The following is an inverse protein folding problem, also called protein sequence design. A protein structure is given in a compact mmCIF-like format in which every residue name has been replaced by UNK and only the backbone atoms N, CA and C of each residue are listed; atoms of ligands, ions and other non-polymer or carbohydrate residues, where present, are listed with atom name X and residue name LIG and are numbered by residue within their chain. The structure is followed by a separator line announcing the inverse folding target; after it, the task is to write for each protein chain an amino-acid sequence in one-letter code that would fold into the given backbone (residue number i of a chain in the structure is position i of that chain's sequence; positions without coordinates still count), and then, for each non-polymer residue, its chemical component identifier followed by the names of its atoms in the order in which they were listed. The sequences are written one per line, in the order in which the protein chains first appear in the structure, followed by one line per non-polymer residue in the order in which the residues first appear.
data_IF_291010876426
#
_entry.id   IF_291010876426
#
_cell.length_a   1.000
_cell.length_b   1.000
_cell.length_c   1.000
_cell.angle_alpha   90.00
_cell.angle_beta   90.00
_cell.angle_gamma   90.00
#
_symmetry.space_group_name_H-M   'P 1'
#
loop_
_entity.id
_entity.type
_entity.pdbx_description
1 polymer ?
#
# COMPACT_ATOMS: atom_id res chain seq x y z
N UNK A 1 -0.69 -6.85 -41.22
CA UNK A 1 -0.56 -5.06 -41.20
C UNK A 1 -0.59 -4.60 -39.79
N UNK A 2 0.17 -4.31 -38.80
CA UNK A 2 0.61 -3.65 -37.52
C UNK A 2 -0.30 -2.46 -37.90
N UNK A 3 -1.78 -2.30 -36.84
CA UNK A 3 -2.18 -1.13 -36.65
C UNK A 3 -1.13 -0.09 -36.08
N UNK A 4 -1.86 1.36 -36.51
CA UNK A 4 -0.97 2.15 -35.47
C UNK A 4 -1.77 2.41 -34.39
N UNK A 5 -1.41 3.48 -33.56
CA UNK A 5 -1.67 3.72 -32.59
C UNK A 5 -2.93 5.07 -32.32
N UNK A 6 -4.30 4.10 -31.92
CA UNK A 6 -5.18 5.26 -32.20
C UNK A 6 -5.45 6.76 -31.28
N UNK A 7 -3.96 6.38 -30.61
CA UNK A 7 -4.23 8.26 -30.10
C UNK A 7 -3.18 8.52 -31.01
N UNK A 8 -2.07 8.38 -31.52
CA UNK A 8 -1.06 8.94 -31.95
C UNK A 8 -0.79 8.94 -33.18
N UNK A 9 -1.36 7.69 -33.76
CA UNK A 9 -0.95 7.37 -35.30
C UNK A 9 0.40 7.42 -36.22
N UNK A 10 1.14 7.64 -35.11
CA UNK A 10 3.04 7.52 -35.53
C UNK A 10 3.48 5.88 -35.17
N UNK A 11 2.75 5.47 -34.05
CA UNK A 11 3.47 4.15 -33.30
C UNK A 11 3.01 3.15 -33.55
N UNK A 12 2.76 1.88 -33.46
CA UNK A 12 2.84 0.38 -33.56
C UNK A 12 1.99 0.27 -32.31
N UNK A 13 0.43 0.10 -32.47
CA UNK A 13 -0.24 -0.15 -31.28
C UNK A 13 -0.31 -1.54 -30.87
N UNK A 14 0.84 -1.62 -30.59
CA UNK A 14 1.12 -3.37 -29.24
C UNK A 14 0.00 -3.47 -28.32
N UNK A 15 -0.74 -2.77 -28.10
CA UNK A 15 -1.92 -2.84 -26.44
C UNK A 15 -3.25 -2.70 -27.04
N UNK A 16 -3.91 -3.59 -27.12
CA UNK A 16 -5.63 -3.02 -26.70
C UNK A 16 -6.11 -2.92 -26.21
N UNK A 17 -6.58 -1.29 -26.07
CA UNK A 17 -7.12 -0.28 -24.88
C UNK A 17 -8.92 -0.40 -24.44
N UNK A 18 -9.26 -1.19 -23.41
CA UNK A 18 -10.40 -1.43 -23.38
C UNK A 18 -11.41 -0.02 -23.06
N UNK A 19 -10.74 0.54 -22.57
CA UNK A 19 -11.52 1.90 -22.11
C UNK A 19 -11.66 3.14 -23.75
N UNK A 20 -11.43 2.77 -24.97
CA UNK A 20 -11.44 2.73 -26.34
C UNK A 20 -11.92 1.85 -27.00
N UNK A 21 -12.87 1.07 -26.09
CA UNK A 21 -13.73 -0.45 -27.02
C UNK A 21 -12.93 -1.11 -27.91
N UNK A 22 -11.60 -1.38 -27.38
CA UNK A 22 -10.28 -2.25 -27.78
C UNK A 22 -9.52 -2.07 -28.99
N UNK A 23 -9.24 -0.67 -29.50
CA UNK A 23 -8.83 -0.22 -30.20
C UNK A 23 -7.38 -0.38 -29.70
N UNK A 24 -6.39 -0.24 -30.48
CA UNK A 24 -4.77 -0.72 -30.56
C UNK A 24 -4.52 0.38 -30.38
N UNK A 25 -3.39 0.32 -29.14
CA UNK A 25 -2.56 2.41 -28.69
C UNK A 25 -1.20 1.74 -28.34
N UNK A 26 -0.23 2.15 -29.07
CA UNK A 26 1.12 2.26 -28.66
C UNK A 26 1.50 2.31 -26.47
N UNK A 27 2.76 1.86 -26.23
CA UNK A 27 2.70 2.11 -24.87
C UNK A 27 2.89 2.92 -24.30
N UNK A 28 3.42 3.40 -24.83
CA UNK A 28 3.81 5.45 -24.22
C UNK A 28 2.50 6.36 -24.33
N UNK A 29 1.91 5.98 -25.50
CA UNK A 29 0.44 6.48 -25.03
C UNK A 29 -0.61 6.16 -23.91
N UNK A 30 -0.68 5.21 -23.58
CA UNK A 30 -1.22 3.92 -22.74
C UNK A 30 -0.82 4.67 -21.13
N UNK A 31 0.61 4.76 -21.09
CA UNK A 31 1.16 4.86 -20.03
C UNK A 31 1.04 6.92 -19.48
N UNK A 32 0.70 7.53 -20.93
CA UNK A 32 0.39 9.12 -20.34
C UNK A 32 -0.92 9.54 -20.22
N UNK A 33 -1.29 8.55 -20.90
CA UNK A 33 -3.17 8.98 -21.09
C UNK A 33 -3.90 8.14 -19.67
N UNK A 34 -2.99 6.51 -19.15
CA UNK A 34 -4.18 6.49 -18.19
C UNK A 34 -4.55 7.05 -17.21
N UNK A 35 -5.70 6.63 -16.54
CA UNK A 35 -6.24 7.15 -15.52
C UNK A 35 -6.15 9.11 -15.73
N UNK A 36 -6.08 9.63 -16.56
CA UNK A 36 -6.04 11.02 -16.87
C UNK A 36 -7.16 10.89 -17.56
N UNK A 37 -6.60 10.59 -18.81
CA UNK A 37 -7.41 11.25 -20.07
C UNK A 37 -8.56 9.78 -20.69
N UNK A 38 -7.90 8.77 -20.38
CA UNK A 38 -8.51 7.58 -20.24
C UNK A 38 -9.11 7.10 -19.25
N UNK A 39 -10.50 6.73 -19.78
CA UNK A 39 -11.07 6.07 -18.41
C UNK A 39 -10.86 4.18 -18.18
N UNK A 40 -9.68 3.92 -17.87
CA UNK A 40 -9.45 2.63 -17.62
C UNK A 40 -10.67 2.47 -16.73
N UNK A 41 -10.75 0.94 -17.54
CA UNK A 41 -11.70 -0.22 -15.99
C UNK A 41 -10.55 -0.43 -15.23
N UNK A 42 -10.67 -1.43 -13.70
CA UNK A 42 -10.45 -1.79 -12.78
C UNK A 42 -9.76 -2.76 -13.18
N UNK A 43 -9.72 -3.99 -14.16
CA UNK A 43 -9.12 -5.06 -14.74
C UNK A 43 -8.77 -5.06 -15.58
N UNK A 44 -8.41 -3.43 -16.19
CA UNK A 44 -7.35 -3.06 -17.58
C UNK A 44 -5.55 -3.94 -17.25
N UNK A 45 -5.74 -5.02 -17.93
CA UNK A 45 -4.42 -5.92 -17.69
C UNK A 45 -2.72 -4.74 -17.55
N UNK A 46 -2.87 -3.47 -18.64
CA UNK A 46 -2.07 -2.61 -18.80
C UNK A 46 -1.86 -1.87 -17.14
N UNK A 47 -3.05 -1.51 -16.68
CA UNK A 47 -2.99 -0.75 -15.52
C UNK A 47 -2.55 -1.68 -14.22
N UNK A 48 -3.26 -2.92 -14.62
CA UNK A 48 -2.60 -3.69 -13.19
C UNK A 48 -1.10 -3.91 -12.91
N UNK A 49 -0.76 -4.42 -14.80
CA UNK A 49 0.50 -4.41 -14.58
C UNK A 49 1.64 -3.50 -14.46
N UNK A 50 1.27 -2.04 -14.36
CA UNK A 50 1.87 -1.01 -14.38
C UNK A 50 1.62 -0.49 -12.95
N UNK A 51 0.81 -0.78 -12.14
CA UNK A 51 0.71 -0.83 -10.78
C UNK A 51 1.54 -1.36 -9.86
N UNK A 52 1.46 -3.22 -10.46
CA UNK A 52 2.79 -3.84 -9.82
C UNK A 52 3.96 -3.59 -10.08
N UNK A 53 4.43 -3.43 -11.38
CA UNK A 53 5.49 -2.31 -11.82
C UNK A 53 6.32 -1.70 -10.42
N UNK A 54 5.20 -0.21 -10.36
CA UNK A 54 5.51 0.59 -9.68
C UNK A 54 5.63 0.11 -7.94
N UNK A 55 4.62 -0.79 -7.33
CA UNK A 55 4.78 -1.47 -5.79
C UNK A 55 6.22 -1.78 -6.03
N UNK A 56 6.64 -2.91 -6.53
CA UNK A 56 7.72 -3.66 -7.15
C UNK A 56 8.76 -2.74 -6.63
N UNK A 57 8.86 -1.45 -7.45
CA UNK A 57 9.85 -0.39 -7.77
C UNK A 57 10.04 0.23 -5.93
N UNK A 58 8.32 1.07 -5.49
CA UNK A 58 8.79 1.42 -4.35
C UNK A 58 8.58 0.45 -3.03
N UNK A 59 8.40 -0.96 -3.37
CA UNK A 59 8.93 -1.69 -2.24
C UNK A 59 10.73 -1.98 -2.14
N UNK A 60 11.46 -1.69 -3.25
CA UNK A 60 12.69 -1.71 -3.14
C UNK A 60 13.38 -0.04 -2.56
N UNK A 61 12.44 0.91 -2.69
CA UNK A 61 13.17 2.06 -2.06
C UNK A 61 12.58 2.11 -0.85
N UNK A 62 11.25 1.69 -0.38
CA UNK A 62 11.04 1.43 1.01
C UNK A 62 12.00 0.46 1.64
N UNK A 63 12.17 -0.29 1.12
CA UNK A 63 13.42 -1.34 1.93
C UNK A 63 14.42 -0.84 2.40
N UNK A 64 15.03 -0.15 1.40
CA UNK A 64 16.07 0.73 1.42
C UNK A 64 15.91 2.20 2.83
N UNK A 65 15.10 2.42 2.62
CA UNK A 65 14.86 3.69 3.38
C UNK A 65 14.32 2.87 5.05
N UNK A 66 14.11 1.74 4.97
CA UNK A 66 13.50 1.00 6.47
C UNK A 66 15.07 0.32 6.97
N UNK A 67 15.80 0.26 6.01
CA UNK A 67 17.27 -0.30 6.47
C UNK A 67 17.96 1.00 6.93
N UNK A 68 17.76 2.51 6.45
CA UNK A 68 18.02 2.94 7.38
C UNK A 68 17.57 3.08 8.71
N UNK A 69 16.94 3.54 9.29
CA UNK A 69 15.92 3.88 9.93
C UNK A 69 16.06 2.83 11.03
N UNK A 70 16.24 1.56 10.43
CA UNK A 70 17.01 0.31 11.74
C UNK A 70 18.21 0.68 12.19
N UNK A 71 19.01 0.68 11.28
CA UNK A 71 20.53 1.29 11.41
C UNK A 71 20.32 2.26 13.06
N UNK A 72 19.91 3.62 12.45
CA UNK A 72 19.81 4.36 13.28
C UNK A 72 18.99 4.31 14.64
N UNK A 73 18.13 3.57 14.74
CA UNK A 73 17.37 3.39 15.85
C UNK A 73 17.84 2.24 16.60
N UNK A 74 18.43 1.09 15.94
CA UNK A 74 20.12 0.56 16.68
C UNK A 74 21.02 1.73 17.25
N UNK A 75 21.63 2.53 16.66
CA UNK A 75 22.64 3.23 17.46
C UNK A 75 22.49 4.16 17.76
N UNK A 76 21.09 4.39 17.90
CA UNK A 76 20.32 5.77 19.21
C UNK A 76 19.88 5.37 20.40
N UNK A 77 20.31 4.16 20.44
CA UNK A 77 19.90 3.25 21.63
C UNK A 77 18.28 2.43 22.00
N UNK A 78 17.52 2.93 20.98
CA UNK A 78 15.96 2.84 20.49
C UNK A 78 15.79 1.37 19.44
N UNK A 79 16.66 0.11 19.81
CA UNK A 79 16.22 -0.88 19.15
C UNK A 79 15.00 -1.44 19.58
N UNK A 80 14.71 -1.44 20.42
CA UNK A 80 13.74 -2.09 21.34
C UNK A 80 11.75 -1.71 20.60
N UNK A 81 12.30 -0.53 19.83
CA UNK A 81 11.02 -0.19 19.33
C UNK A 81 10.98 -1.00 17.87
N UNK A 82 12.05 -2.22 17.39
CA UNK A 82 11.83 -2.02 16.23
C UNK A 82 11.30 -3.20 16.41
N UNK A 83 10.75 -4.25 17.13
CA UNK A 83 9.22 -5.47 16.86
C UNK A 83 8.11 -4.85 16.70
N UNK A 84 7.76 -3.49 17.41
CA UNK A 84 6.62 -2.93 17.33
C UNK A 84 6.78 -2.40 16.18
N UNK A 85 7.27 -1.82 15.31
CA UNK A 85 7.73 -1.23 14.08
C UNK A 85 6.90 -2.09 13.06
N UNK A 86 7.68 -3.42 12.71
CA UNK A 86 7.07 -4.73 12.38
C UNK A 86 6.17 -4.97 12.22
N UNK A 87 5.60 -5.17 13.83
CA UNK A 87 3.95 -5.34 14.15
C UNK A 87 2.78 -4.17 12.77
N UNK A 88 3.38 -2.82 13.36
CA UNK A 88 2.56 -2.12 12.94
C UNK A 88 3.08 -1.53 11.85
N UNK A 89 3.71 -2.04 10.79
CA UNK A 89 3.92 -1.87 9.29
C UNK A 89 2.41 -3.41 8.39
N UNK A 90 2.99 -4.81 9.66
CA UNK A 90 2.37 -5.73 8.95
C UNK A 90 0.16 -5.52 9.39
N UNK A 91 0.25 -4.39 10.16
CA UNK A 91 -1.23 -4.35 10.46
C UNK A 91 -1.57 -3.34 9.93
N UNK A 92 -1.26 -1.87 9.20
CA UNK A 92 -1.16 -1.06 7.87
C UNK A 92 -1.06 -1.86 6.62
N UNK A 93 -0.25 -2.63 6.27
CA UNK A 93 -0.56 -3.59 4.76
C UNK A 93 -1.48 -4.47 5.15
N UNK A 94 -2.08 -5.23 5.49
CA UNK A 94 -3.55 -5.47 6.18
C UNK A 94 -4.46 -4.60 6.34
N UNK A 95 -4.73 -3.88 6.94
CA UNK A 95 -5.90 -2.51 6.35
C UNK A 95 -5.47 -1.92 5.21
N UNK A 96 -4.60 -1.66 4.29
CA UNK A 96 -4.57 -1.34 3.05
C UNK A 96 -4.80 -2.46 2.48
N UNK A 97 -5.11 -3.53 1.91
CA UNK A 97 -5.33 -4.20 1.39
C UNK A 97 -6.76 -4.18 1.04
N UNK A 98 -7.55 -3.69 2.11
CA UNK A 98 -9.07 -3.79 2.47
C UNK A 98 -9.53 -2.26 2.24
N UNK A 99 -8.91 -1.12 2.56
CA UNK A 99 -8.96 0.15 2.36
C UNK A 99 -7.99 0.92 1.84
N UNK A 100 -8.49 2.02 0.86
CA UNK A 100 -7.84 3.12 0.53
C UNK A 100 -7.58 3.85 1.40
N UNK A 101 -6.14 4.25 0.85
CA UNK A 101 -5.72 5.80 1.90
C UNK A 101 -4.30 5.76 0.88
N UNK A 102 -4.28 7.48 1.22
CA UNK A 102 -2.82 8.34 1.25
C UNK A 102 -1.75 7.80 2.04
N UNK A 103 -0.54 7.97 1.79
CA UNK A 103 0.28 8.43 2.73
C UNK A 103 0.23 9.12 3.93
N UNK A 104 -0.15 10.84 3.53
CA UNK A 104 -0.58 11.59 4.31
C UNK A 104 -1.93 10.69 5.46
N UNK A 105 -2.86 10.53 5.17
CA UNK A 105 -3.53 9.67 5.95
C UNK A 105 -3.25 8.61 7.02
N UNK A 106 -2.13 7.81 6.20
CA UNK A 106 -1.44 6.84 6.70
C UNK A 106 -0.80 7.53 8.10
N UNK A 107 0.14 8.85 8.02
CA UNK A 107 0.61 9.16 8.69
C UNK A 107 -0.44 9.76 10.02
N UNK A 108 -1.51 10.75 9.49
CA UNK A 108 -2.23 11.12 10.49
C UNK A 108 -3.02 9.73 11.54
N UNK A 109 -3.48 8.86 10.94
CA UNK A 109 -3.90 7.97 11.35
C UNK A 109 -3.17 6.90 12.33
N UNK A 110 -1.50 7.20 12.25
CA UNK A 110 -0.78 6.26 13.47
C UNK A 110 -0.37 7.92 14.45
N UNK A 111 -0.79 9.07 14.21
CA UNK A 111 -0.45 10.01 15.11
C UNK A 111 -1.38 10.47 16.22
N UNK A 112 -2.52 9.92 15.34
CA UNK A 112 -4.06 10.22 16.14
C UNK A 112 -3.26 8.66 16.88
N UNK A 113 -3.43 7.54 16.66
CA UNK A 113 -3.27 6.49 17.88
C UNK A 113 -2.40 6.87 18.80
N UNK A 114 -1.11 7.68 18.70
CA UNK A 114 -0.10 7.60 19.17
C UNK A 114 -0.83 8.94 20.25
N UNK A 115 -1.22 9.70 19.76
CA UNK A 115 -2.11 10.58 20.76
C UNK A 115 -3.14 10.37 21.65
N UNK A 116 -3.62 9.59 21.08
CA UNK A 116 -4.84 8.45 22.23
C UNK A 116 -4.35 7.62 23.27
N UNK A 117 -2.83 7.32 22.78
CA UNK A 117 -2.03 6.48 23.94
C UNK A 117 -1.64 7.30 24.93
N UNK A 118 -1.57 8.59 24.64
CA UNK A 118 -1.13 9.87 25.41
C UNK A 118 -1.70 9.66 26.80
N UNK A 119 -0.95 9.93 28.16
CA UNK A 119 -1.66 10.58 29.44
C UNK A 119 -2.88 11.16 29.36
N UNK A 120 -2.46 12.81 28.35
CA UNK A 120 -3.92 13.49 28.40
C UNK A 120 -5.45 12.67 27.53
N UNK A 121 -6.24 12.68 28.61
CA UNK A 121 -7.33 12.36 27.32
C UNK A 121 -7.89 13.02 26.54
N UNK A 122 -7.89 12.77 25.29
CA UNK A 122 -8.56 14.26 23.93
C UNK A 122 -9.87 13.28 23.61
N UNK A 123 -10.73 13.88 23.68
CA UNK A 123 -11.98 13.66 22.69
C UNK A 123 -11.55 13.59 21.25
N UNK A 124 -10.75 12.54 20.66
CA UNK A 124 -10.85 13.37 19.19
C UNK A 124 -11.12 11.52 18.46
N UNK A 125 -12.29 12.01 17.60
CA UNK A 125 -12.61 10.87 16.60
C UNK A 125 -11.52 10.64 15.43
N UNK A 126 -11.48 9.21 15.11
CA UNK A 126 -10.90 8.75 14.11
C UNK A 126 -10.87 9.38 13.07
N UNK A 127 -9.39 10.03 12.30
CA UNK A 127 -9.16 11.07 11.20
C UNK A 127 -10.06 10.27 9.73
N UNK A 128 -9.91 8.77 9.68
CA UNK A 128 -9.66 7.62 8.59
C UNK A 128 -10.43 6.66 8.78
N UNK A 129 -11.22 5.70 8.49
CA UNK A 129 -12.01 4.45 8.52
C UNK A 129 -9.54 3.35 8.62
N UNK A 130 -8.61 4.05 8.67
CA UNK A 130 -7.50 3.54 8.86
C UNK A 130 -7.05 3.58 9.95
N UNK A 131 -7.23 4.91 10.91
CA UNK A 131 -7.54 5.22 12.02
C UNK A 131 -8.26 4.43 13.01
N UNK A 132 -9.58 4.46 12.60
CA UNK A 132 -9.99 3.40 13.51
C UNK A 132 -9.77 1.76 13.36
N UNK A 133 -9.19 1.17 12.23
CA UNK A 133 -8.85 -0.18 12.34
C UNK A 133 -7.42 -0.17 13.10
N UNK A 134 -6.65 0.77 12.82
CA UNK A 134 -5.66 0.86 13.96
C UNK A 134 -5.80 0.97 15.48
N UNK A 135 -7.00 1.74 15.75
CA UNK A 135 -7.57 1.77 17.18
C UNK A 135 -7.97 0.55 17.61
N UNK A 136 -8.91 0.32 17.06
CA UNK A 136 -9.37 -1.40 17.27
C UNK A 136 -8.18 -2.46 17.55
N UNK A 137 -7.14 -2.39 16.37
CA UNK A 137 -6.41 -3.30 16.32
C UNK A 137 -4.94 -2.98 17.79
N UNK A 138 -5.10 -1.88 18.17
CA UNK A 138 -3.80 -1.96 19.08
C UNK A 138 -4.07 -0.94 20.81
N UNK A 139 -5.37 -0.15 20.70
CA UNK A 139 -5.62 -0.04 21.84
C UNK A 139 -6.11 -0.97 22.86
N UNK A 140 -6.90 -2.09 22.45
CA UNK A 140 -7.80 -2.81 23.40
C UNK A 140 -6.75 -3.73 24.18
N UNK A 141 -4.96 -4.17 23.32
CA UNK A 141 -3.96 -5.00 23.73
C UNK A 141 -3.20 -4.05 24.85
N UNK A 142 -3.64 -2.46 24.50
CA UNK A 142 -2.75 -1.59 25.41
C UNK A 142 -3.01 -1.65 26.87
N UNK A 143 -4.48 -0.99 26.64
CA UNK A 143 -5.32 -1.66 28.08
C UNK A 143 -5.43 -2.72 28.64
N UNK A 144 -5.00 -3.59 28.12
CA UNK A 144 -5.31 -4.89 28.37
C UNK A 144 -4.08 -5.17 29.09
N UNK A 145 -2.89 -4.33 28.98
CA UNK A 145 -1.35 -4.56 29.71
C UNK A 145 -0.72 -5.45 28.28
N UNK A 146 -1.02 -6.05 27.48
CA UNK A 146 -0.38 -7.21 26.61
C UNK A 146 0.95 -6.20 25.64
N UNK A 147 0.56 -5.00 25.49
CA UNK A 147 1.27 -4.12 25.04
C UNK A 147 2.17 -3.03 25.76
N UNK A 148 2.93 -2.36 25.91
CA UNK A 148 3.37 -1.64 26.73
C UNK A 148 3.18 -0.16 25.55
N UNK A 149 2.12 0.63 26.62
CA UNK A 149 1.83 1.93 25.56
C UNK A 149 2.87 2.72 25.15
N UNK A 150 3.66 3.23 26.09
CA UNK A 150 4.68 4.35 26.11
C UNK A 150 5.61 3.91 24.85
N UNK A 151 5.83 2.26 24.71
CA UNK A 151 6.77 2.19 23.61
C UNK A 151 5.62 1.97 22.45
N UNK A 152 4.44 1.03 22.06
CA UNK A 152 3.81 1.79 20.82
C UNK A 152 3.20 2.75 20.50
N UNK A 153 3.32 3.89 21.60
CA UNK A 153 3.25 5.05 20.99
C UNK A 153 4.49 5.89 20.21
N UNK A 154 5.59 5.26 21.19
CA UNK A 154 6.87 6.12 20.43
C UNK A 154 6.89 5.79 19.18
N UNK A 155 6.73 4.58 19.08
CA UNK A 155 6.29 3.17 17.59
C UNK A 155 6.11 3.87 16.65
N UNK A 156 4.27 4.23 16.88
CA UNK A 156 3.46 4.87 15.87
C UNK A 156 3.90 6.27 15.10
N UNK A 157 4.66 7.21 16.37
CA UNK A 157 5.03 8.45 16.32
C UNK A 157 6.41 8.41 14.97
N UNK A 158 7.18 7.35 15.57
CA UNK A 158 8.41 6.74 14.57
C UNK A 158 8.34 6.56 13.26
N UNK A 159 7.03 5.68 13.20
CA UNK A 159 6.60 5.22 12.14
C UNK A 159 5.84 6.26 11.17
N UNK A 160 5.03 7.53 12.27
CA UNK A 160 4.69 8.63 11.23
C UNK A 160 5.18 9.58 10.77
N UNK A 161 6.35 9.71 10.99
CA UNK A 161 7.64 10.53 11.03
C UNK A 161 8.24 10.16 9.52
N UNK A 162 8.44 8.66 9.84
CA UNK A 162 9.43 7.89 8.43
C UNK A 162 8.23 8.16 7.14
N UNK A 163 7.32 8.04 7.54
CA UNK A 163 6.03 7.84 6.41
C UNK A 163 6.41 9.43 5.55
N UNK A 164 6.16 10.33 7.05
CA UNK A 164 6.01 11.89 6.04
C UNK A 164 7.63 11.54 5.28
N UNK A 165 8.39 11.84 5.85
CA UNK A 165 9.65 11.70 5.31
C UNK A 165 10.19 10.92 3.74
N UNK A 166 9.74 9.71 4.04
CA UNK A 166 9.81 8.67 2.96
C UNK A 166 8.44 8.80 1.48
N UNK A 167 7.75 9.62 1.70
CA UNK A 167 6.40 10.09 0.87
C UNK A 167 7.18 11.71 0.34
N UNK A 168 8.04 12.05 0.69
CA UNK A 168 7.98 13.35 0.02
C UNK A 168 8.20 13.10 -1.80
N UNK A 169 7.75 13.99 -2.79
CA UNK A 169 7.53 13.79 -3.79
C UNK A 169 6.58 13.59 -4.57
N UNK A 170 5.79 13.80 -5.88
CA UNK A 170 4.67 14.08 -6.73
C UNK A 170 3.64 12.59 -6.49
N UNK A 171 3.81 11.63 -5.28
CA UNK A 171 3.40 10.13 -5.61
C UNK A 171 3.19 10.50 -4.12
N UNK A 172 1.54 10.63 -3.72
CA UNK A 172 0.64 10.22 -2.68
C UNK A 172 0.47 9.08 -2.19
N UNK A 173 0.86 7.92 -2.72
CA UNK A 173 0.64 6.78 -2.12
C UNK A 173 1.91 5.94 -2.52
N UNK A 174 3.34 6.94 -2.37
CA UNK A 174 4.76 5.96 -1.85
C UNK A 174 5.01 4.73 -1.03
N UNK A 175 4.36 5.32 -0.29
CA UNK A 175 4.80 4.36 1.00
C UNK A 175 3.81 3.33 1.07
N UNK A 176 2.81 3.49 0.82
CA UNK A 176 1.21 2.75 0.63
C UNK A 176 1.89 1.70 -0.35
N UNK A 177 2.08 2.36 -1.63
CA UNK A 177 2.55 1.25 -2.75
C UNK A 177 3.92 0.43 -2.42
N UNK A 178 4.52 1.07 -1.62
CA UNK A 178 5.75 0.15 -1.28
C UNK A 178 5.36 -0.38 -0.38
N UNK A 179 4.49 -0.28 1.13
CA UNK A 179 3.75 -1.37 2.01
C UNK A 179 2.80 -2.68 0.99
N UNK A 180 2.42 -2.41 -0.16
CA UNK A 180 1.72 -3.23 -0.35
C UNK A 180 2.11 -4.26 -1.32
N UNK A 181 3.61 -3.47 -1.78
CA UNK A 181 4.79 -4.32 -2.62
C UNK A 181 5.88 -5.69 -1.58
N UNK A 182 6.02 -4.95 -0.58
CA UNK A 182 6.45 -5.85 0.20
C UNK A 182 5.92 -6.87 0.79
N UNK A 183 4.74 -6.48 1.28
CA UNK A 183 3.38 -7.36 1.81
C UNK A 183 2.57 -7.81 0.76
N UNK A 184 2.75 -8.35 -0.16
CA UNK A 184 1.64 -8.45 -1.04
C UNK A 184 0.42 -9.63 -0.83
N UNK A 185 -1.00 -9.17 -1.53
CA UNK A 185 -2.34 -10.19 -0.67
C UNK A 185 -1.32 -11.79 -1.09
N UNK A 186 -2.21 -12.44 0.00
CA UNK A 186 -1.95 -14.33 -0.96
C UNK A 186 -2.43 -14.56 -1.76
N UNK A 187 -1.58 -15.58 -3.13
CA UNK A 187 -2.16 -15.46 -4.27
C UNK A 187 -3.37 -16.40 -4.25
N UNK A 188 -4.53 -15.94 -4.94
CA UNK A 188 -5.93 -16.54 -5.05
C UNK A 188 -5.41 -17.81 -5.31
N UNK A 189 -6.09 -18.51 -4.43
CA UNK A 189 -6.02 -20.28 -5.03
C UNK A 189 -6.94 -20.53 -6.22
N UNK A 190 -6.25 -21.16 -6.88
CA UNK A 190 -7.17 -21.14 -8.27
C UNK A 190 -8.33 -22.61 -7.65
N UNK A 191 -9.47 -22.17 -8.26
CA UNK A 191 -10.58 -22.75 -8.31
C UNK A 191 -10.28 -24.37 -9.03
N UNK A 192 -10.29 -25.29 -7.36
CA UNK A 192 -9.66 -27.13 -8.08
C UNK A 192 -10.39 -27.36 -8.78
N UNK A 193 -10.35 -27.77 -9.61
CA UNK A 193 -10.01 -28.25 -10.87
C UNK A 193 -11.36 -29.73 -10.20
N UNK A 194 -12.40 -29.61 -10.27
CA UNK A 194 -13.70 -30.47 -9.80
C UNK A 194 -13.19 -31.45 -10.62
N UNK A 195 -12.32 -32.50 -11.08
CA UNK A 195 -12.41 -33.89 -11.99
C UNK A 195 -13.68 -34.85 -11.28
N UNK A 196 -14.61 -34.20 -12.16
CA UNK A 196 -15.91 -35.34 -12.28
C UNK A 196 -15.39 -36.73 -12.90
N UNK A 197 -15.40 -37.93 -11.71
CA UNK A 197 -15.19 -39.01 -12.12
C UNK A 197 -16.60 -39.38 -13.37
N UNK A 198 -15.68 -39.67 -14.28
CA UNK A 198 -15.90 -40.23 -15.61
C UNK A 198 -16.71 -41.63 -15.83
N UNK A 199 -18.52 -41.62 -15.98
CA UNK A 199 -19.03 -42.61 -15.43
C UNK A 199 -18.72 -43.80 -16.98
N UNK A 200 -18.69 -44.90 -16.51
CA UNK A 200 -18.17 -46.32 -17.02
C UNK A 200 -19.39 -46.07 -18.33
N UNK A 201 -18.82 -47.19 -19.36
CA UNK A 201 -19.19 -47.50 -20.53
C UNK A 201 -21.18 -48.03 -20.40
#
# INVERSE_FOLDING_TARGET
MSELCAICGERVGERVCPALGGKRICSVCCGKNRLKTLHCPPDCPYLLAAERNLRERRARELSKGWALLVSYLRQAGKGHLLPYLEVLREALARGLHELDATDTEVAAALDYCARKLSPIELLERPPSPLGKALEEAFLPLVRSGKLDGEVVREAMRTLAEFVEHFSRGDDERRFVRGLLGLYPPPPKEKPGLILRPGSPP
#
